data_IF_914401303789
#
_entry.id   IF_914401303789
#
_cell.length_a   1.000
_cell.length_b   1.000
_cell.length_c   1.000
_cell.angle_alpha   90.00
_cell.angle_beta   90.00
_cell.angle_gamma   90.00
#
_symmetry.space_group_name_H-M   'P 1'
#
loop_
_entity.id
_entity.type
_entity.pdbx_description
1 polymer ?
#
# COMPACT_ATOMS: atom_id res chain seq x y z
N UNK A 1 -12.37 -6.94 -27.46
CA UNK A 1 -11.55 -7.74 -28.55
C UNK A 1 -9.94 -7.52 -28.36
N UNK A 2 -9.72 -7.89 -27.27
CA UNK A 2 -7.95 -7.96 -27.48
C UNK A 2 -7.33 -8.87 -28.51
N UNK A 3 -6.48 -8.34 -29.44
CA UNK A 3 -5.88 -9.36 -30.74
C UNK A 3 -5.46 -10.91 -30.58
N UNK A 4 -5.50 -11.54 -28.93
CA UNK A 4 -5.46 -13.03 -28.67
C UNK A 4 -6.73 -13.67 -28.41
N UNK A 5 -7.72 -13.15 -28.20
CA UNK A 5 -8.68 -13.96 -27.80
C UNK A 5 -8.56 -14.48 -26.05
N UNK A 6 -7.73 -13.43 -25.39
CA UNK A 6 -7.93 -13.83 -23.88
C UNK A 6 -8.84 -12.77 -23.56
N UNK A 7 -9.92 -13.49 -22.83
CA UNK A 7 -10.69 -12.70 -22.22
C UNK A 7 -10.25 -12.24 -20.54
N UNK A 8 -10.27 -11.35 -19.97
CA UNK A 8 -9.61 -10.97 -18.28
C UNK A 8 -11.04 -11.55 -17.79
N UNK A 9 -11.40 -12.74 -16.37
CA UNK A 9 -11.85 -13.03 -16.34
C UNK A 9 -12.56 -11.99 -15.20
N UNK A 10 -13.92 -11.71 -15.34
CA UNK A 10 -14.63 -10.40 -14.97
C UNK A 10 -14.64 -10.70 -13.39
N UNK A 11 -14.75 -11.94 -12.87
CA UNK A 11 -14.82 -12.70 -11.48
C UNK A 11 -13.88 -13.06 -11.04
N UNK A 12 -12.38 -13.08 -10.96
CA UNK A 12 -11.49 -14.09 -10.98
C UNK A 12 -11.43 -13.59 -9.43
N UNK A 13 -11.65 -14.00 -7.90
CA UNK A 13 -11.19 -13.94 -7.00
C UNK A 13 -9.71 -13.11 -6.52
N UNK A 14 -9.49 -12.16 -5.90
CA UNK A 14 -8.78 -11.28 -5.26
C UNK A 14 -7.89 -12.42 -4.07
N UNK A 15 -8.40 -13.14 -3.77
CA UNK A 15 -8.34 -13.85 -2.17
C UNK A 15 -7.58 -15.38 -2.90
N UNK A 16 -7.54 -15.60 -4.06
CA UNK A 16 -7.00 -16.83 -4.85
C UNK A 16 -5.65 -17.01 -4.56
N UNK A 17 -4.93 -16.19 -4.74
CA UNK A 17 -3.53 -15.84 -4.60
C UNK A 17 -2.48 -16.62 -2.81
N UNK A 18 -1.55 -17.88 -3.68
CA UNK A 18 -1.35 -18.33 -2.47
C UNK A 18 -0.11 -17.04 -1.85
N UNK A 19 0.11 -16.93 -0.31
CA UNK A 19 0.69 -16.26 0.45
C UNK A 19 2.44 -16.67 0.18
N UNK A 20 2.41 -17.54 -0.33
CA UNK A 20 4.00 -17.60 -0.68
C UNK A 20 4.36 -17.06 -2.26
N UNK A 21 3.44 -17.23 -2.78
CA UNK A 21 3.45 -16.88 -4.17
C UNK A 21 3.07 -14.85 -4.53
N UNK A 22 2.29 -14.47 -3.48
CA UNK A 22 2.02 -13.38 -3.13
C UNK A 22 2.74 -12.12 -2.74
N UNK A 23 3.42 -12.25 -2.13
CA UNK A 23 4.58 -11.74 -0.75
C UNK A 23 6.09 -12.00 -1.89
N UNK A 24 6.22 -12.69 -2.68
CA UNK A 24 7.62 -12.19 -3.20
C UNK A 24 7.54 -11.94 -4.58
N UNK A 25 6.31 -11.75 -4.91
CA UNK A 25 5.85 -11.11 -6.41
C UNK A 25 5.75 -9.74 -6.14
N UNK A 26 5.23 -9.16 -4.83
CA UNK A 26 5.29 -7.99 -4.14
C UNK A 26 6.86 -7.44 -3.85
N UNK A 27 7.37 -8.14 -3.43
CA UNK A 27 8.90 -7.88 -2.80
C UNK A 27 9.36 -7.33 -4.28
N UNK A 28 9.34 -8.23 -5.80
CA UNK A 28 9.92 -8.06 -6.66
C UNK A 28 9.53 -6.75 -7.14
N UNK A 29 8.21 -6.50 -7.37
CA UNK A 29 7.33 -4.98 -7.75
C UNK A 29 7.79 -4.36 -7.28
N UNK A 30 8.27 -4.26 -5.70
CA UNK A 30 8.56 -2.98 -4.55
C UNK A 30 10.15 -2.86 -4.96
N UNK A 31 10.95 -4.03 -5.25
CA UNK A 31 12.55 -3.78 -5.29
C UNK A 31 12.56 -2.62 -7.09
N UNK A 32 12.04 -3.10 -7.60
CA UNK A 32 11.64 -2.17 -8.91
C UNK A 32 11.43 -0.50 -8.90
N UNK A 33 10.94 -0.32 -8.50
CA UNK A 33 10.64 1.23 -7.95
C UNK A 33 10.99 2.89 -7.90
N UNK A 34 12.28 2.08 -6.65
CA UNK A 34 13.01 2.94 -6.37
C UNK A 34 13.78 3.51 -7.46
N UNK A 35 13.72 2.75 -8.47
CA UNK A 35 14.75 3.53 -9.42
C UNK A 35 14.09 4.30 -10.28
N UNK A 36 12.72 5.19 -10.37
CA UNK A 36 12.19 6.02 -10.36
C UNK A 36 12.40 7.66 -9.64
N UNK A 37 12.88 7.24 -8.17
CA UNK A 37 13.55 8.64 -7.65
C UNK A 37 14.73 8.09 -7.36
N UNK A 38 15.58 8.04 -7.97
CA UNK A 38 16.80 7.83 -8.15
C UNK A 38 17.30 7.24 -6.48
N UNK A 39 16.61 6.45 -5.62
CA UNK A 39 17.23 6.13 -4.50
C UNK A 39 17.98 5.72 -4.36
N UNK A 40 19.02 5.65 -3.84
CA UNK A 40 20.52 4.35 -3.48
C UNK A 40 19.99 2.98 -3.25
N UNK A 41 20.67 2.28 -4.06
CA UNK A 41 20.35 0.88 -4.16
C UNK A 41 20.70 0.01 -2.61
N UNK A 42 20.93 0.47 -1.41
CA UNK A 42 21.26 0.47 -0.21
C UNK A 42 19.83 0.67 0.58
N UNK A 43 19.09 1.32 0.03
CA UNK A 43 17.45 2.12 0.34
C UNK A 43 16.68 0.91 -0.02
N UNK A 44 16.82 0.02 -1.10
CA UNK A 44 15.75 -0.43 -1.89
C UNK A 44 15.30 -1.63 -0.55
N UNK A 45 16.22 -2.15 0.13
CA UNK A 45 15.79 -3.31 0.89
C UNK A 45 14.79 -2.65 1.66
N UNK A 46 14.33 -1.59 2.27
CA UNK A 46 13.97 -1.02 3.67
C UNK A 46 11.95 -1.15 2.34
N UNK A 47 11.73 -0.28 1.72
CA UNK A 47 10.59 -0.82 0.76
C UNK A 47 10.44 -2.13 0.15
N UNK A 48 11.00 -3.43 -0.04
CA UNK A 48 10.27 -4.29 -0.03
C UNK A 48 10.35 -5.09 1.20
N UNK A 49 10.92 -4.91 2.23
CA UNK A 49 10.67 -5.34 3.66
C UNK A 49 9.17 -4.87 3.66
N UNK A 50 9.16 -3.27 3.97
CA UNK A 50 7.52 -2.58 4.18
C UNK A 50 6.52 -3.65 3.37
N UNK A 51 6.99 -3.83 2.01
CA UNK A 51 6.17 -3.91 0.64
C UNK A 51 5.46 -5.12 1.24
N UNK A 52 6.15 -6.34 1.25
CA UNK A 52 6.22 -7.82 1.72
C UNK A 52 5.11 -7.61 2.94
N UNK A 53 5.42 -6.89 3.91
CA UNK A 53 4.80 -7.29 5.21
C UNK A 53 2.78 -6.41 4.99
N UNK A 54 3.61 -5.31 4.51
CA UNK A 54 1.74 -5.24 3.56
C UNK A 54 1.21 -5.93 2.74
N UNK A 55 2.05 -6.61 2.32
CA UNK A 55 1.20 -7.62 1.32
C UNK A 55 0.62 -8.83 2.28
N UNK A 56 1.93 -9.10 3.37
CA UNK A 56 1.32 -10.22 3.85
C UNK A 56 0.11 -10.20 4.92
N UNK A 57 -0.15 -8.52 5.62
CA UNK A 57 -1.21 -7.88 6.05
C UNK A 57 -2.20 -8.05 5.51
N UNK A 58 -2.11 -7.45 4.49
CA UNK A 58 -3.77 -7.61 3.66
C UNK A 58 -4.61 -8.99 2.79
N UNK A 59 -3.21 -10.06 2.82
CA UNK A 59 -3.62 -11.23 2.43
C UNK A 59 -4.59 -12.00 3.81
N UNK A 60 -3.91 -11.40 4.81
CA UNK A 60 -4.55 -12.20 6.00
C UNK A 60 -5.68 -11.43 6.61
N UNK A 61 -5.93 -10.12 6.36
CA UNK A 61 -7.00 -9.53 6.58
C UNK A 61 -8.62 -9.48 5.38
N UNK A 62 -7.83 -10.22 4.29
CA UNK A 62 -8.83 -10.62 3.15
C UNK A 62 -9.08 -12.17 3.51
N UNK A 63 -8.59 -12.68 3.39
CA UNK A 63 -8.62 -14.04 3.48
C UNK A 63 -8.77 -14.70 4.74
N UNK A 64 -8.52 -14.46 5.90
CA UNK A 64 -8.38 -14.60 7.25
C UNK A 64 -9.88 -14.01 7.75
N UNK A 65 -9.65 -13.05 8.02
CA UNK A 65 -10.64 -11.81 8.61
C UNK A 65 -11.59 -11.44 7.80
N UNK A 66 -11.55 -12.13 6.33
CA UNK A 66 -12.77 -11.50 5.55
C UNK A 66 -13.12 -10.05 5.47
N UNK A 67 -12.14 -9.16 5.39
CA UNK A 67 -11.82 -7.99 5.43
C UNK A 67 -11.83 -7.12 3.90
N UNK A 68 -13.07 -6.18 3.17
CA UNK A 68 -13.21 -6.08 1.87
C UNK A 68 -11.72 -5.43 1.46
N UNK A 69 -11.77 -5.64 0.22
CA UNK A 69 -10.35 -5.06 -0.36
C UNK A 69 -9.57 -3.62 -0.11
N UNK A 70 -10.41 -2.35 -0.10
CA UNK A 70 -10.10 -1.25 0.32
C UNK A 70 -9.73 -0.87 1.87
N UNK A 71 -10.60 -1.65 2.73
CA UNK A 71 -10.24 -1.28 3.86
C UNK A 71 -8.85 -2.96 4.37
N UNK A 72 -8.96 -3.40 4.03
CA UNK A 72 -7.23 -4.19 4.19
C UNK A 72 -6.27 -3.50 3.51
N UNK A 73 -6.57 -2.81 2.27
CA UNK A 73 -5.66 -1.84 1.43
C UNK A 73 -5.01 -0.72 2.32
N UNK A 74 -5.87 0.03 3.43
CA UNK A 74 -6.49 1.27 3.97
C UNK A 74 -5.15 0.84 5.05
N UNK A 75 -5.43 -0.31 5.55
CA UNK A 75 -4.66 -1.19 7.30
C UNK A 75 -3.48 -1.30 6.71
N UNK A 76 -2.89 -1.73 5.29
CA UNK A 76 -1.50 -2.10 4.96
C UNK A 76 -0.93 -1.01 4.49
N UNK A 77 -1.60 0.04 3.83
CA UNK A 77 -0.71 1.17 3.62
C UNK A 77 -0.39 2.05 4.91
N UNK A 78 -1.19 1.92 6.00
CA UNK A 78 -0.78 2.46 7.09
C UNK A 78 0.24 2.02 7.67
N UNK A 79 0.05 0.67 8.04
CA UNK A 79 1.43 -0.14 7.91
C UNK A 79 2.74 0.13 7.59
N UNK A 80 2.48 0.25 6.24
CA UNK A 80 3.71 0.50 5.50
C UNK A 80 4.16 2.14 5.64
N UNK A 81 3.61 3.13 5.96
CA UNK A 81 3.57 4.15 6.43
C UNK A 81 4.33 4.55 7.98
N UNK A 82 3.91 3.49 8.38
CA UNK A 82 4.51 3.56 9.66
C UNK A 82 5.89 3.37 10.13
N UNK A 83 6.23 2.28 9.28
CA UNK A 83 7.96 1.25 8.88
C UNK A 83 8.61 2.33 8.12
N UNK A 84 8.20 3.20 7.19
CA UNK A 84 8.98 3.66 6.15
C UNK A 84 9.30 5.49 6.76
N UNK A 85 8.45 5.71 7.48
CA UNK A 85 8.55 7.10 7.60
C UNK A 85 10.09 7.04 9.04
N UNK A 86 10.02 6.19 9.53
CA UNK A 86 11.41 6.62 10.20
C UNK A 86 12.34 6.35 9.45
N UNK A 87 12.48 5.37 8.12
CA UNK A 87 13.62 4.88 7.58
C UNK A 87 14.03 6.30 6.57
N UNK A 88 13.31 6.76 6.11
CA UNK A 88 13.13 7.91 4.94
C UNK A 88 13.82 8.79 5.85
N UNK A 89 13.17 9.45 7.27
CA UNK A 89 13.65 10.31 8.02
C UNK A 89 15.53 10.46 7.95
N UNK A 90 15.34 9.35 8.67
CA UNK A 90 16.93 8.45 9.09
C UNK A 90 17.97 9.02 7.87
N UNK A 91 17.65 8.26 6.41
CA UNK A 91 18.47 8.36 5.38
C UNK A 91 18.20 9.87 4.61
N UNK A 92 17.48 10.85 5.08
CA UNK A 92 17.65 11.81 4.19
C UNK A 92 17.19 11.95 3.28
N UNK A 93 15.85 10.55 2.79
CA UNK A 93 15.27 10.41 1.49
C UNK A 93 14.26 10.98 1.52
N UNK A 94 13.32 11.20 0.79
CA UNK A 94 12.13 11.71 -0.51
C UNK A 94 11.30 10.16 0.55
N UNK A 95 9.98 10.20 1.22
CA UNK A 95 9.27 9.44 1.43
C UNK A 95 8.43 9.13 -0.09
N UNK A 96 8.03 9.45 -0.34
CA UNK A 96 7.54 9.01 -1.97
C UNK A 96 8.46 8.36 -2.92
N UNK A 97 9.81 7.98 -2.47
CA UNK A 97 10.45 6.84 -3.04
C UNK A 97 10.41 5.99 -2.34
N UNK A 98 10.60 5.85 -1.53
CA UNK A 98 10.40 4.38 -0.32
C UNK A 98 8.95 3.98 -0.33
N UNK A 99 8.02 4.94 0.14
CA UNK A 99 6.89 5.02 0.08
C UNK A 99 5.93 4.19 -0.69
N UNK A 100 5.36 4.75 -2.10
CA UNK A 100 5.32 4.27 -3.18
C UNK A 100 5.78 2.87 -4.07
N UNK A 101 7.19 2.71 -3.15
CA UNK A 101 7.94 1.71 -3.89
C UNK A 101 7.42 0.00 -3.17
N UNK A 102 6.99 0.68 -1.40
CA UNK A 102 6.63 -0.52 -0.97
C UNK A 102 4.54 -1.14 -1.31
N UNK A 103 4.16 -0.05 -1.88
CA UNK A 103 2.66 0.15 -2.11
C UNK A 103 1.96 -0.36 -3.38
N UNK A 104 3.06 -0.34 -4.45
CA UNK A 104 3.20 0.00 -5.79
C UNK A 104 2.67 -1.34 -6.50
N UNK A 105 2.23 -2.29 -5.59
CA UNK A 105 2.12 -3.94 -5.77
C UNK A 105 0.43 -4.02 -5.42
N UNK A 106 0.47 -2.69 -4.79
CA UNK A 106 -1.28 -2.85 -4.31
C UNK A 106 -2.19 -1.65 -5.03
N UNK A 107 -1.84 -1.57 -5.81
CA UNK A 107 -2.46 -0.39 -6.85
C UNK A 107 -3.76 -1.81 -7.40
N UNK A 108 -4.78 -0.69 -7.66
CA UNK A 108 -5.94 -1.35 -7.98
C UNK A 108 -5.97 -1.71 -9.52
N UNK A 109 -5.09 -2.51 -10.17
CA UNK A 109 -5.17 -2.10 -12.35
C UNK A 109 -5.57 -3.08 -12.65
N UNK A 110 -6.29 -4.57 -11.70
CA UNK A 110 -7.33 -5.57 -12.33
C UNK A 110 -9.07 -4.58 -12.52
N UNK A 111 -8.98 -3.93 -11.29
CA UNK A 111 -10.17 -3.40 -11.45
C UNK A 111 -10.17 -1.97 -12.67
N UNK A 112 -9.14 -1.40 -12.66
CA UNK A 112 -8.91 -0.18 -13.89
C UNK A 112 -9.23 -1.18 -15.35
N UNK A 113 -8.57 -2.12 -15.66
CA UNK A 113 -8.48 -3.27 -16.84
C UNK A 113 -9.78 -3.77 -16.98
N UNK A 114 -9.94 -4.17 -15.28
CA UNK A 114 -11.79 -4.67 -16.13
C UNK A 114 -13.24 -3.69 -16.36
N UNK A 115 -13.07 -2.43 -15.18
CA UNK A 115 -13.35 -1.19 -16.10
C UNK A 115 -13.39 -0.82 -17.35
N UNK A 116 -12.04 -0.99 -17.93
CA UNK A 116 -12.01 -0.42 -19.14
C UNK A 116 -12.40 -1.50 -20.59
N UNK A 117 -12.21 -2.80 -20.09
CA UNK A 117 -13.30 -3.62 -21.06
C UNK A 117 -14.53 -3.93 -20.77
N UNK A 118 -15.17 -3.46 -19.56
CA UNK A 118 -16.59 -3.38 -19.65
C UNK A 118 -17.05 -2.29 -20.05
N UNK A 119 -16.45 -0.97 -20.01
CA UNK A 119 -16.84 0.28 -20.88
C UNK A 119 -16.94 -0.29 -22.54
N UNK A 120 -16.04 -1.01 -23.35
CA UNK A 120 -15.69 -1.87 -24.38
C UNK A 120 -16.86 -2.56 -24.45
N UNK A 121 -17.19 -3.41 -23.55
CA UNK A 121 -18.46 -4.38 -23.71
C UNK A 121 -20.00 -3.54 -23.65
N UNK A 122 -20.21 -2.26 -22.59
CA UNK A 122 -21.17 -1.79 -22.87
C UNK A 122 -21.21 -0.81 -24.12
N UNK A 123 -20.44 -0.56 -24.55
CA UNK A 123 -20.63 -0.17 -25.94
C UNK A 123 -21.11 -0.80 -26.91
N UNK A 124 -20.37 -1.82 -26.85
CA UNK A 124 -20.84 -2.65 -28.27
C UNK A 124 -22.94 -3.85 -27.63
N UNK A 125 -22.93 -3.88 -26.26
CA UNK A 125 -23.89 -4.28 -26.28
C UNK A 125 -24.66 -3.70 -24.83
N UNK A 126 -24.78 -2.24 -25.00
CA UNK A 126 -25.99 -1.75 -23.07
C UNK A 126 -26.48 -2.70 -22.66
N UNK A 127 -26.33 -3.15 -21.48
CA UNK A 127 -27.20 -4.16 -20.42
C UNK A 127 -27.00 -3.43 -18.79
N UNK A 128 -28.06 -3.23 -18.50
CA UNK A 128 -28.25 -3.49 -17.33
C UNK A 128 -26.89 -3.68 -16.09
N UNK A 129 -26.43 -5.59 -16.90
CA UNK A 129 -25.45 -5.75 -15.93
C UNK A 129 -24.14 -5.40 -16.48
N UNK A 130 -23.97 -4.85 -17.67
CA UNK A 130 -22.38 -3.78 -18.45
C UNK A 130 -22.31 -3.02 -17.51
N UNK A 131 -23.66 -2.07 -17.24
CA UNK A 131 -23.82 -1.11 -16.76
C UNK A 131 -23.22 -1.42 -15.48
N UNK A 132 -23.79 -2.15 -14.43
CA UNK A 132 -23.21 -2.22 -12.81
C UNK A 132 -21.73 -2.83 -13.22
N UNK A 133 -21.34 -4.05 -13.68
CA UNK A 133 -19.97 -4.11 -13.73
C UNK A 133 -19.41 -3.22 -13.93
N UNK A 134 -19.50 -2.16 -14.72
CA UNK A 134 -18.41 -0.72 -14.86
C UNK A 134 -18.57 -0.02 -13.73
N UNK A 135 -19.71 -0.15 -13.15
CA UNK A 135 -19.94 0.96 -11.70
C UNK A 135 -18.86 0.18 -10.70
N UNK A 136 -19.05 -0.72 -10.70
CA UNK A 136 -18.44 -1.39 -9.60
C UNK A 136 -17.05 -1.93 -9.71
N UNK A 137 -16.50 -2.04 -10.85
CA UNK A 137 -14.54 -1.67 -10.72
C UNK A 137 -14.33 -0.61 -10.73
N UNK A 138 -15.10 0.78 -11.41
CA UNK A 138 -14.94 2.05 -10.84
C UNK A 138 -14.55 2.17 -9.55
N UNK A 139 -15.47 2.01 -8.84
CA UNK A 139 -15.89 2.44 -7.87
C UNK A 139 -14.57 1.49 -6.62
N UNK A 140 -14.55 0.37 -6.87
CA UNK A 140 -13.79 -0.34 -6.24
C UNK A 140 -12.03 0.05 -6.53
N UNK A 141 -12.02 0.58 -7.89
CA UNK A 141 -10.75 0.76 -8.32
C UNK A 141 -10.61 2.40 -7.61
N UNK A 142 -11.56 3.14 -7.36
CA UNK A 142 -11.63 4.84 -6.92
C UNK A 142 -11.47 4.43 -5.50
N UNK A 143 -11.96 3.72 -4.41
CA UNK A 143 -11.91 3.62 -3.21
C UNK A 143 -10.45 2.98 -3.20
N UNK A 144 -10.50 1.61 -3.26
CA UNK A 144 -8.67 1.04 -3.46
C UNK A 144 -7.79 2.08 -3.54
N UNK A 145 -8.18 2.66 -4.22
CA UNK A 145 -6.88 4.32 -4.85
C UNK A 145 -6.71 5.31 -3.46
N UNK A 146 -8.11 5.64 -3.20
CA UNK A 146 -8.29 6.19 -1.97
C UNK A 146 -7.95 6.26 -0.39
N UNK A 147 -8.14 4.40 -0.70
CA UNK A 147 -7.71 3.97 0.70
C UNK A 147 -6.31 3.51 0.76
N UNK A 148 -5.22 3.31 -0.11
CA UNK A 148 -4.04 3.65 -0.32
C UNK A 148 -3.09 4.73 0.19
N UNK A 149 -3.56 6.06 -0.34
CA UNK A 149 -3.26 7.08 -0.24
C UNK A 149 -3.89 7.70 1.37
N UNK A 150 -4.64 7.17 1.46
CA UNK A 150 -5.16 7.97 2.95
C UNK A 150 -4.47 6.92 4.15
N UNK A 151 -4.02 5.52 3.93
CA UNK A 151 -3.27 4.81 4.52
C UNK A 151 -1.73 5.19 4.92
N UNK A 152 -1.66 5.29 3.86
CA UNK A 152 0.06 5.80 3.39
C UNK A 152 0.19 7.07 4.38
N UNK A 153 -0.35 7.79 4.08
CA UNK A 153 -0.26 9.66 4.25
C UNK A 153 -0.69 9.59 6.26
N UNK A 154 -1.65 8.80 6.32
CA UNK A 154 -2.42 8.62 7.81
C UNK A 154 -0.57 7.89 8.50
N UNK A 155 -0.29 6.82 8.36
CA UNK A 155 0.53 6.56 8.48
C UNK A 155 2.07 6.63 8.57
N UNK A 156 2.27 7.75 7.65
CA UNK A 156 3.75 8.24 7.87
C UNK A 156 3.26 9.32 8.93
N UNK A 157 1.71 10.50 9.25
CA UNK A 157 2.23 11.15 10.18
C UNK A 157 2.00 10.83 11.73
N UNK A 158 1.25 9.65 11.42
CA UNK A 158 1.43 9.02 13.21
C UNK A 158 3.06 9.02 13.36
N UNK A 159 3.85 8.31 12.63
CA UNK A 159 5.18 8.14 12.61
C UNK A 159 5.42 9.16 12.98
N UNK A 160 5.64 10.11 12.43
CA UNK A 160 6.52 11.86 12.61
C UNK A 160 5.55 12.16 13.84
N UNK A 161 4.61 11.81 14.22
CA UNK A 161 4.27 12.04 16.11
C UNK A 161 4.95 11.27 16.66
N UNK A 162 5.20 9.85 16.54
CA UNK A 162 5.62 8.91 17.94
C UNK A 162 6.94 9.36 18.10
N UNK A 163 7.49 10.15 16.42
CA UNK A 163 9.15 10.64 16.57
C UNK A 163 9.22 11.74 17.57
N UNK A 164 8.25 12.61 17.30
CA UNK A 164 8.35 13.92 17.57
C UNK A 164 7.81 14.11 19.28
N UNK A 165 7.20 12.99 19.22
CA UNK A 165 6.43 13.60 20.76
C UNK A 165 8.19 13.77 22.01
N UNK A 166 7.58 14.80 22.70
CA UNK A 166 8.70 14.80 23.88
C UNK A 166 8.68 13.74 24.48
N UNK A 167 9.94 13.53 24.62
CA UNK A 167 10.52 12.87 26.10
C UNK A 167 10.32 13.06 27.20
N UNK A 168 9.55 12.68 28.06
CA UNK A 168 9.06 13.23 29.85
C UNK A 168 10.85 13.42 30.05
N UNK A 169 10.50 14.71 30.93
CA UNK A 169 12.13 15.18 31.31
C UNK A 169 11.88 14.12 33.29
N UNK A 170 11.66 13.54 33.30
CA UNK A 170 11.10 12.99 34.78
C UNK A 170 11.70 11.48 34.61
N UNK A 171 12.96 11.35 34.18
CA UNK A 171 14.05 10.01 34.16
C UNK A 171 15.50 10.44 34.71
N UNK A 172 15.58 11.82 34.94
CA UNK A 172 16.95 12.43 35.20
C UNK A 172 17.35 11.81 37.02
N UNK A 173 17.74 10.93 37.32
CA UNK A 173 17.87 10.63 39.24
C UNK A 173 18.76 11.79 39.67
N UNK A 174 18.38 12.75 39.73
CA UNK A 174 18.97 13.99 40.82
C UNK A 174 20.58 14.26 39.87
N UNK A 175 20.89 15.90 39.57
CA UNK A 175 22.05 16.17 40.41
C UNK A 175 21.67 16.55 41.91
N UNK A 176 22.33 16.07 42.58
CA UNK A 176 22.62 16.99 44.11
C UNK A 176 22.66 18.37 43.90
N UNK A 177 22.18 19.27 44.81
CA UNK A 177 22.05 20.72 45.10
C UNK A 177 23.06 20.88 45.17
N UNK A 178 24.13 22.06 44.55
CA UNK A 178 25.23 22.23 44.83
C UNK A 178 25.05 23.29 46.24
N UNK A 179 25.63 22.61 47.27
CA UNK A 179 25.42 23.53 48.64
C UNK A 179 26.07 24.70 48.53
N UNK A 180 25.94 26.29 48.97
CA UNK A 180 26.55 27.19 48.56
C UNK A 180 27.70 27.23 49.79
N UNK A 181 28.84 27.72 49.03
CA UNK A 181 29.89 28.40 49.91
C UNK A 181 30.75 29.63 49.44
#
# INVERSE_FOLDING_TARGET
MAIGGADLPPDAPLGSTRLWLDVPAAAVAAASYPVYFSLPLRLTIWPVLAGAVAHALRWALINEAAVNAPTADLLACLVAGLLLAPVARRAHAPFAGVGFAAVVALLPGVYVFRFAAGLVDLAADPTAATLLSVGANASAATLTTLAIVVGLVTGRTLAHRLIDAPRHPDSDPALPARRDR
#
